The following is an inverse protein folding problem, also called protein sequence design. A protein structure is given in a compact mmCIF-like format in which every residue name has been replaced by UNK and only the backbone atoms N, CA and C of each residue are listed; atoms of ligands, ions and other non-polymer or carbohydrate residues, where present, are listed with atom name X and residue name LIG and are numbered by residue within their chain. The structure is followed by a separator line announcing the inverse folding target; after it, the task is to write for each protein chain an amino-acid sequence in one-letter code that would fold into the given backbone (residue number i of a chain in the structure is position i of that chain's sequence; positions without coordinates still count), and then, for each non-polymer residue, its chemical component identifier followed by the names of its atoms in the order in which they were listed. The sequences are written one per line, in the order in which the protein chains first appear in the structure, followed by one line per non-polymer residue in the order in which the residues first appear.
data_IF_334246651880
#
_entry.id   IF_334246651880
#
_cell.length_a   1.000
_cell.length_b   1.000
_cell.length_c   1.000
_cell.angle_alpha   90.00
_cell.angle_beta   90.00
_cell.angle_gamma   90.00
#
_symmetry.space_group_name_H-M   'P 1'
#
loop_
_entity.id
_entity.type
_entity.pdbx_description
1 polymer ?
#
# COMPACT_ATOMS: atom_id res chain seq x y z
N UNK A 1 -24.39 -34.09 -41.73
CA UNK A 1 -24.60 -33.74 -40.21
C UNK A 1 -22.99 -33.45 -40.13
N UNK A 2 -22.82 -32.15 -39.53
CA UNK A 2 -21.06 -32.00 -39.89
C UNK A 2 -20.91 -31.92 -38.38
N UNK A 3 -20.12 -32.44 -37.76
CA UNK A 3 -19.40 -32.53 -36.19
C UNK A 3 -18.97 -31.14 -36.06
N UNK A 4 -19.34 -30.42 -35.52
CA UNK A 4 -18.94 -29.58 -34.99
C UNK A 4 -17.95 -29.53 -33.78
N UNK A 5 -16.86 -29.69 -33.71
CA UNK A 5 -15.72 -29.73 -32.39
C UNK A 5 -16.23 -28.58 -31.54
N UNK A 6 -16.84 -29.12 -30.88
CA UNK A 6 -16.68 -27.94 -29.18
C UNK A 6 -15.36 -28.43 -28.87
N UNK A 7 -15.07 -27.03 -28.82
CA UNK A 7 -13.81 -26.87 -28.33
C UNK A 7 -14.26 -25.77 -27.38
N UNK A 8 -14.96 -26.27 -26.02
CA UNK A 8 -14.87 -25.94 -24.61
C UNK A 8 -13.81 -25.32 -24.11
N UNK A 9 -14.14 -24.08 -23.68
CA UNK A 9 -13.42 -23.34 -22.45
C UNK A 9 -12.84 -23.90 -21.53
N UNK A 10 -13.23 -25.16 -21.55
CA UNK A 10 -12.23 -26.03 -20.32
C UNK A 10 -10.92 -26.38 -21.07
N UNK A 11 -10.83 -26.73 -22.15
CA UNK A 11 -9.60 -27.37 -22.78
C UNK A 11 -8.61 -26.95 -22.84
N UNK A 12 -8.75 -25.48 -22.62
CA UNK A 12 -7.02 -24.21 -22.16
C UNK A 12 -7.11 -24.50 -21.02
N UNK A 13 -8.12 -24.62 -20.32
CA UNK A 13 -7.99 -24.48 -18.73
C UNK A 13 -7.40 -26.03 -17.61
N UNK A 14 -8.07 -27.02 -18.34
CA UNK A 14 -7.35 -28.56 -18.02
C UNK A 14 -5.69 -28.55 -18.46
N UNK A 15 -5.08 -28.13 -19.42
CA UNK A 15 -4.00 -28.20 -19.72
C UNK A 15 -3.22 -27.25 -18.72
N UNK A 16 -3.72 -26.03 -18.38
CA UNK A 16 -2.95 -25.06 -17.61
C UNK A 16 -3.05 -26.00 -16.24
N UNK A 17 -4.24 -26.79 -15.70
CA UNK A 17 -3.66 -26.99 -14.88
C UNK A 17 -2.77 -28.28 -14.40
N UNK A 18 -2.49 -29.16 -15.51
CA UNK A 18 -1.50 -30.24 -15.81
C UNK A 18 -0.15 -29.96 -15.48
N UNK A 19 0.12 -28.54 -16.18
CA UNK A 19 1.43 -28.04 -16.05
C UNK A 19 1.67 -27.40 -14.87
N UNK A 20 1.01 -27.06 -13.87
CA UNK A 20 0.91 -26.16 -11.92
C UNK A 20 1.97 -27.03 -11.83
N UNK A 21 3.00 -26.55 -11.39
CA UNK A 21 3.74 -26.86 -10.65
C UNK A 21 3.61 -25.66 -8.58
N UNK A 22 3.49 -26.82 -8.14
CA UNK A 22 3.60 -25.30 -6.56
C UNK A 22 4.34 -24.75 -6.72
N UNK A 23 3.91 -23.56 -5.68
CA UNK A 23 5.23 -22.26 -5.30
C UNK A 23 6.14 -22.19 -6.72
N UNK A 24 5.95 -22.74 -7.59
CA UNK A 24 6.65 -22.04 -8.81
C UNK A 24 6.11 -20.91 -9.76
N UNK A 25 5.07 -20.15 -9.00
CA UNK A 25 3.99 -19.61 -9.77
C UNK A 25 5.34 -18.21 -9.60
N UNK A 26 5.18 -17.16 -10.96
CA UNK A 26 5.88 -15.92 -10.58
C UNK A 26 5.16 -14.80 -9.63
N UNK A 27 5.34 -14.91 -8.69
CA UNK A 27 4.81 -13.49 -7.68
C UNK A 27 5.25 -12.13 -7.72
N UNK A 28 5.92 -11.57 -8.32
CA UNK A 28 6.78 -10.40 -9.04
C UNK A 28 5.22 -9.20 -8.68
N UNK A 29 3.66 -9.30 -9.43
CA UNK A 29 3.35 -8.31 -9.45
C UNK A 29 2.71 -8.13 -8.12
N UNK A 30 2.34 -9.87 -7.35
CA UNK A 30 2.29 -9.45 -5.97
C UNK A 30 2.96 -8.68 -5.23
N UNK A 31 4.38 -9.03 -5.03
CA UNK A 31 5.45 -8.56 -4.44
C UNK A 31 5.50 -6.97 -4.45
N UNK A 32 5.09 -6.40 -5.84
CA UNK A 32 5.48 -4.82 -6.15
C UNK A 32 3.94 -4.20 -5.39
N UNK A 33 2.58 -5.21 -5.81
CA UNK A 33 1.71 -4.79 -4.64
C UNK A 33 2.13 -4.58 -3.47
N UNK A 34 2.29 -5.39 -2.76
CA UNK A 34 2.52 -5.83 -1.15
C UNK A 34 3.85 -4.37 -0.81
N UNK A 35 4.93 -3.90 -1.72
CA UNK A 35 5.83 -3.12 -1.13
C UNK A 35 5.11 -1.44 -1.55
N UNK A 36 4.12 -1.53 -2.17
CA UNK A 36 3.49 -0.45 -2.59
C UNK A 36 2.62 -0.16 -1.47
N UNK A 37 1.62 -0.90 -0.52
CA UNK A 37 0.84 -1.28 -0.04
C UNK A 37 1.48 -0.48 1.26
N UNK A 38 3.10 -1.69 1.44
CA UNK A 38 3.83 -0.99 2.99
C UNK A 38 3.92 0.22 3.03
N UNK A 39 4.57 0.54 1.47
CA UNK A 39 4.98 2.32 1.07
C UNK A 39 3.71 3.16 1.80
N UNK A 40 2.47 3.06 1.33
CA UNK A 40 1.44 3.96 1.72
C UNK A 40 0.91 3.71 2.94
N UNK A 41 0.82 2.49 4.23
CA UNK A 41 0.46 2.42 4.88
C UNK A 41 1.44 3.50 5.77
N UNK A 42 2.85 3.39 5.51
CA UNK A 42 4.29 3.95 6.26
C UNK A 42 3.80 5.11 6.03
N UNK A 43 3.94 5.77 4.92
CA UNK A 43 3.55 7.15 4.80
C UNK A 43 2.31 7.85 5.14
N UNK A 44 1.36 6.96 4.81
CA UNK A 44 0.21 7.46 4.82
C UNK A 44 -0.29 7.37 6.51
N UNK A 45 0.00 6.40 7.43
CA UNK A 45 -0.03 6.80 8.98
C UNK A 45 0.02 7.65 9.55
N UNK A 46 1.45 8.59 9.24
CA UNK A 46 1.77 9.67 9.50
C UNK A 46 1.53 11.35 9.16
N UNK A 47 0.70 11.27 7.83
CA UNK A 47 -0.42 12.08 7.08
C UNK A 47 -1.43 12.00 7.55
N UNK A 48 -1.68 11.05 8.84
CA UNK A 48 -3.35 11.08 9.18
C UNK A 48 -2.94 11.45 10.68
N UNK A 49 -1.86 10.99 11.49
CA UNK A 49 -1.40 11.24 12.83
C UNK A 49 -1.28 13.06 12.73
N UNK A 50 -0.95 13.44 11.74
CA UNK A 50 -0.19 15.00 11.49
C UNK A 50 -1.80 15.51 11.40
N UNK A 51 -2.69 15.46 10.69
CA UNK A 51 -4.30 15.84 10.41
C UNK A 51 -4.61 15.82 11.73
N UNK A 52 -5.01 14.20 12.50
CA UNK A 52 -5.10 14.56 13.74
C UNK A 52 -4.96 15.76 14.16
N UNK A 53 -3.58 15.64 14.70
CA UNK A 53 -3.09 16.91 15.74
C UNK A 53 -3.63 17.94 15.17
N UNK A 54 -3.11 18.41 13.72
CA UNK A 54 -4.08 19.50 13.28
C UNK A 54 -5.43 20.08 13.99
N UNK A 55 -6.63 18.99 13.66
CA UNK A 55 -7.53 18.95 13.83
C UNK A 55 -8.29 19.39 15.56
N UNK A 56 -6.84 18.46 16.01
CA UNK A 56 -7.44 18.40 17.68
C UNK A 56 -6.72 19.93 18.22
N UNK A 57 -5.92 20.16 17.35
CA UNK A 57 -5.68 21.84 18.50
C UNK A 57 -5.98 22.86 17.61
N UNK A 58 -6.17 22.75 16.90
CA UNK A 58 -7.28 23.79 16.02
C UNK A 58 -8.77 23.84 17.13
N UNK A 59 -9.63 22.63 17.32
CA UNK A 59 -10.79 22.63 17.81
C UNK A 59 -10.75 22.61 18.93
N UNK A 60 -9.89 22.37 19.60
CA UNK A 60 -9.76 22.40 21.31
C UNK A 60 -10.63 24.05 21.81
N UNK A 61 -10.82 24.06 23.13
CA UNK A 61 -11.21 25.30 23.52
C UNK A 61 -9.99 26.11 23.69
N UNK A 62 -9.93 27.61 22.94
CA UNK A 62 -8.72 28.41 23.04
C UNK A 62 -7.69 27.83 21.45
N UNK A 63 -8.08 26.89 21.42
CA UNK A 63 -7.10 26.48 19.63
C UNK A 63 -7.28 27.83 18.89
N UNK A 64 -6.26 27.27 18.04
CA UNK A 64 -5.92 27.96 16.71
C UNK A 64 -5.80 27.17 15.83
N UNK A 65 -6.01 27.71 14.05
CA UNK A 65 -5.38 26.76 13.08
C UNK A 65 -3.76 27.03 13.25
N UNK A 66 -2.73 27.99 13.72
CA UNK A 66 -1.39 28.06 13.74
C UNK A 66 -0.98 27.58 14.69
N UNK A 67 -1.67 27.18 15.60
CA UNK A 67 -0.90 26.30 16.81
C UNK A 67 -1.32 24.76 16.00
N UNK A 68 -2.64 24.47 15.53
CA UNK A 68 -2.36 23.36 15.34
C UNK A 68 -1.30 22.97 14.14
N UNK A 69 -1.18 24.14 12.78
CA UNK A 69 -0.46 23.97 11.57
C UNK A 69 0.52 23.83 12.28
N UNK A 70 1.52 24.88 13.48
CA UNK A 70 2.81 24.26 13.59
C UNK A 70 3.11 23.01 14.52
N UNK A 71 2.13 22.59 15.34
CA UNK A 71 2.47 21.08 15.85
C UNK A 71 1.93 20.19 14.75
N UNK A 72 1.45 20.05 13.50
CA UNK A 72 1.39 18.93 12.57
C UNK A 72 2.74 19.31 11.68
N UNK A 73 3.27 20.28 11.42
CA UNK A 73 4.12 20.22 10.79
C UNK A 73 5.28 20.03 11.81
N UNK A 74 5.44 19.95 12.85
CA UNK A 74 6.54 19.55 13.90
C UNK A 74 6.59 18.29 13.57
N UNK A 75 5.51 17.86 13.94
CA UNK A 75 4.99 15.91 13.76
C UNK A 75 5.51 15.54 12.54
N UNK A 76 5.14 15.81 11.53
CA UNK A 76 5.51 15.59 10.32
C UNK A 76 7.31 15.03 9.85
N UNK A 77 7.88 16.52 10.30
CA UNK A 77 9.08 16.49 9.97
C UNK A 77 10.46 15.72 10.96
N UNK A 78 9.47 15.71 11.75
CA UNK A 78 10.31 14.65 13.10
C UNK A 78 9.97 13.34 12.41
N UNK A 79 8.31 12.66 11.86
CA UNK A 79 8.15 11.64 11.79
C UNK A 79 8.70 11.51 10.24
N UNK A 80 9.14 12.29 9.57
CA UNK A 80 9.89 11.86 8.07
C UNK A 80 11.27 11.64 8.26
N UNK A 81 11.78 11.95 9.70
CA UNK A 81 13.23 11.38 9.92
C UNK A 81 13.20 10.39 10.29
N UNK A 82 12.16 10.38 11.38
CA UNK A 82 11.81 8.84 12.10
C UNK A 82 11.83 8.01 10.92
N UNK A 83 10.88 7.88 10.20
CA UNK A 83 10.52 7.12 9.45
C UNK A 83 11.55 6.99 8.07
N UNK A 84 12.44 7.73 7.50
CA UNK A 84 13.21 7.56 6.86
C UNK A 84 14.05 6.28 7.10
N UNK A 85 14.16 5.44 6.31
CA UNK A 85 14.93 4.34 6.21
C UNK A 85 16.73 4.49 6.38
N UNK A 86 17.30 3.98 6.90
CA UNK A 86 18.56 3.91 6.46
C UNK A 86 18.83 3.46 5.13
N UNK A 87 19.69 4.39 4.12
CA UNK A 87 20.03 3.38 2.73
C UNK A 87 20.87 1.93 3.04
N UNK A 88 20.29 1.08 2.76
CA UNK A 88 20.88 -0.12 2.95
C UNK A 88 22.24 -0.17 2.14
N UNK A 89 23.27 -0.96 3.66
CA UNK A 89 24.33 -0.45 2.73
C UNK A 89 24.78 -1.82 2.01
N UNK A 90 24.40 -2.36 1.10
CA UNK A 90 24.72 -4.09 0.37
C UNK A 90 25.77 -3.15 -0.33
#
# INVERSE_FOLDING_TARGET
MADHPHHTSHDAADHDAEAYVRGSMTIEEQRQTWDLFMGLTKWGSLVVASLLLLLTLWFMPNGSLMTGLIGAVVLAVAGFFFLKSPKESH
#
